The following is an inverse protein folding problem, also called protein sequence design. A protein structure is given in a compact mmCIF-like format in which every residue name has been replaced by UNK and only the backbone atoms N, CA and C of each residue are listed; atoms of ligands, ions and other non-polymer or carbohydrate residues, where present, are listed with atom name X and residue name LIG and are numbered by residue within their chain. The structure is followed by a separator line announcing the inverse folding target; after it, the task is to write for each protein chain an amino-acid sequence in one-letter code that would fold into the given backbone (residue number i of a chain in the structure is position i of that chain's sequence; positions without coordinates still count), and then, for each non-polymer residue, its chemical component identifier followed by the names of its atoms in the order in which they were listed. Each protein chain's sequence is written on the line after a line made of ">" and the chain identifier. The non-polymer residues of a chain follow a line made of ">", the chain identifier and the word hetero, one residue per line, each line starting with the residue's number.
data_IF_175489353606
#
_entry.id   IF_175489353606
#
_cell.length_a   1.000
_cell.length_b   1.000
_cell.length_c   1.000
_cell.angle_alpha   90.00
_cell.angle_beta   90.00
_cell.angle_gamma   90.00
#
_symmetry.space_group_name_H-M   'P 1'
#
loop_
_entity.id
_entity.type
_entity.pdbx_description
1 polymer ?
#
# COMPACT_ATOMS: atom_id res chain seq x y z
N UNK A 1 -13.49 -14.84 -4.32
CA UNK A 1 -12.15 -14.95 -3.89
C UNK A 1 -11.67 -14.54 -2.46
N UNK A 2 -11.34 -14.76 -1.69
CA UNK A 2 -11.00 -14.26 0.02
C UNK A 2 -9.97 -13.82 -0.27
N UNK A 3 -9.54 -12.68 0.35
CA UNK A 3 -8.29 -12.20 0.33
C UNK A 3 -7.60 -11.48 2.41
N UNK A 4 -6.74 -11.70 2.59
CA UNK A 4 -6.51 -11.88 4.01
C UNK A 4 -6.04 -10.09 4.78
N UNK A 5 -5.84 -9.01 2.98
CA UNK A 5 -5.28 -7.93 4.00
C UNK A 5 -6.20 -6.56 5.02
N UNK A 6 -6.28 -6.05 5.58
CA UNK A 6 -7.33 -5.53 6.37
C UNK A 6 -7.93 -4.50 5.69
N UNK A 7 -9.54 -4.65 5.69
CA UNK A 7 -10.15 -4.06 4.99
C UNK A 7 -10.61 -4.51 3.69
N UNK A 8 -10.47 -5.68 3.45
CA UNK A 8 -10.41 -6.20 2.09
C UNK A 8 -12.14 -6.37 1.67
N UNK A 9 -13.07 -6.78 2.45
CA UNK A 9 -14.11 -7.19 2.36
C UNK A 9 -14.77 -5.72 2.04
N UNK A 10 -14.63 -4.51 2.49
CA UNK A 10 -15.09 -3.22 1.64
C UNK A 10 -14.00 -2.55 0.92
N UNK A 11 -13.08 -2.99 0.41
CA UNK A 11 -12.42 -2.42 -0.55
C UNK A 11 -12.85 -2.74 -2.05
N UNK A 12 -13.74 -1.78 -1.97
CA UNK A 12 -14.64 -1.55 -3.66
C UNK A 12 -14.71 0.22 -4.28
N UNK A 13 -13.80 0.55 -3.67
CA UNK A 13 -13.18 2.13 -3.92
C UNK A 13 -12.70 1.95 -5.39
N UNK A 14 -12.73 3.03 -6.85
CA UNK A 14 -12.46 2.89 -7.76
C UNK A 14 -11.55 3.78 -8.11
N UNK A 15 -10.38 3.55 -8.95
CA UNK A 15 -9.39 4.21 -9.54
C UNK A 15 -10.28 5.99 -9.68
N UNK A 16 -8.85 7.13 -9.42
CA UNK A 16 -9.25 8.49 -9.98
C UNK A 16 -9.14 8.58 -10.37
N UNK A 17 -7.96 7.55 -10.68
CA UNK A 17 -7.44 8.62 -12.62
C UNK A 17 -7.86 8.09 -13.58
N UNK A 18 -7.89 8.23 -15.49
CA UNK A 18 -7.89 7.33 -15.97
C UNK A 18 -6.99 6.44 -16.47
N UNK A 19 -5.74 6.88 -15.77
CA UNK A 19 -4.52 5.85 -16.57
C UNK A 19 -4.78 4.71 -15.31
N UNK A 20 -5.08 4.38 -14.30
CA UNK A 20 -5.68 3.43 -13.75
C UNK A 20 -6.95 2.72 -13.75
N UNK A 21 -7.61 2.95 -15.31
CA UNK A 21 -9.36 2.93 -15.06
C UNK A 21 -9.14 1.17 -15.00
N UNK A 22 -8.00 0.41 -16.12
CA UNK A 22 -8.11 -1.16 -15.87
C UNK A 22 -7.89 -1.73 -14.28
N UNK A 23 -8.09 -1.28 -13.72
CA UNK A 23 -7.84 -1.49 -11.27
C UNK A 23 -9.17 -1.41 -11.83
N UNK A 24 -10.08 -2.13 -11.00
CA UNK A 24 -11.44 -2.24 -10.39
C UNK A 24 -11.51 -2.00 -9.11
N UNK A 25 -10.29 -2.33 -8.37
CA UNK A 25 -10.50 -1.84 -6.19
C UNK A 25 -9.16 -2.27 -6.06
N UNK A 26 -8.95 -1.92 -4.91
CA UNK A 26 -7.78 -2.45 -4.00
C UNK A 26 -7.65 -3.88 -4.22
N UNK A 27 -8.61 -4.89 -4.14
CA UNK A 27 -8.29 -6.06 -4.52
C UNK A 27 -7.19 -6.36 -5.98
N UNK A 28 -8.15 -5.78 -6.56
CA UNK A 28 -7.37 -6.56 -8.40
C UNK A 28 -5.65 -5.42 -7.67
N UNK A 29 -5.68 -4.06 -7.14
CA UNK A 29 -3.86 -3.93 -7.24
C UNK A 29 -3.34 -4.90 -5.82
N UNK A 30 -4.15 -5.66 -4.93
CA UNK A 30 -3.84 -6.69 -4.69
C UNK A 30 -2.54 -7.82 -5.40
N UNK A 31 -3.68 -7.76 -6.24
CA UNK A 31 -3.35 -9.31 -7.02
C UNK A 31 -2.11 -8.75 -7.60
N UNK A 32 -2.12 -7.39 -8.73
CA UNK A 32 -1.67 -6.94 -9.36
C UNK A 32 0.32 -6.73 -8.45
N UNK A 33 -0.02 -6.51 -7.23
CA UNK A 33 1.52 -5.95 -6.92
C UNK A 33 2.13 -7.37 -5.82
N UNK A 34 1.08 -7.96 -5.97
CA UNK A 34 1.93 -9.48 -5.52
C UNK A 34 2.33 -10.08 -6.60
N UNK A 35 2.53 -9.55 -7.66
CA UNK A 35 3.35 -10.61 -8.88
C UNK A 35 4.48 -9.70 -9.33
N UNK A 36 4.69 -8.06 -8.16
CA UNK A 36 5.56 -7.01 -8.43
C UNK A 36 6.92 -7.46 -7.04
N UNK A 37 5.89 -7.00 -5.89
CA UNK A 37 6.75 -6.97 -4.18
C UNK A 37 7.99 -7.96 -4.54
N UNK A 38 8.84 -7.66 -4.13
CA UNK A 38 10.47 -8.11 -4.38
C UNK A 38 11.36 -7.79 -3.36
N UNK A 39 12.26 -8.51 -2.56
CA UNK A 39 13.24 -8.40 -1.81
C UNK A 39 13.60 -6.81 -2.55
N UNK A 40 13.60 -6.19 -3.27
CA UNK A 40 13.99 -5.07 -4.56
C UNK A 40 13.35 -3.86 -3.77
N UNK A 41 11.73 -4.22 -3.81
CA UNK A 41 11.03 -3.00 -3.31
C UNK A 41 10.81 -3.22 -2.02
N UNK A 42 11.53 -4.20 -1.23
CA UNK A 42 11.32 -3.78 0.48
C UNK A 42 12.07 -3.11 0.53
N UNK A 43 12.08 -2.46 1.72
CA UNK A 43 12.92 -1.30 2.77
C UNK A 43 14.42 -2.01 3.10
N UNK A 44 15.35 -1.17 2.71
CA UNK A 44 16.45 -1.87 2.88
C UNK A 44 16.84 -2.60 4.17
N UNK A 45 16.35 -1.98 5.62
CA UNK A 45 16.57 -2.77 6.77
C UNK A 45 15.50 -3.63 6.82
N UNK A 46 14.48 -4.06 5.95
CA UNK A 46 14.18 -5.35 6.06
C UNK A 46 14.62 -6.42 5.10
N UNK A 47 15.27 -6.14 4.20
CA UNK A 47 15.50 -6.79 2.43
C UNK A 47 15.72 -8.32 2.88
N UNK A 48 17.02 -8.40 3.69
CA UNK A 48 17.07 -9.61 4.31
C UNK A 48 16.05 -10.70 4.62
N UNK A 49 15.11 -10.05 5.19
CA UNK A 49 14.30 -11.22 5.75
C UNK A 49 13.05 -11.29 4.94
N UNK A 50 12.93 -10.88 3.63
CA UNK A 50 11.99 -10.55 2.82
C UNK A 50 11.84 -11.94 1.73
N UNK A 51 10.87 -12.67 2.06
CA UNK A 51 10.76 -14.03 1.19
C UNK A 51 9.52 -13.86 0.81
N UNK A 52 9.11 -14.47 -0.51
CA UNK A 52 7.75 -14.90 -1.18
C UNK A 52 6.44 -15.22 -0.09
N UNK A 53 6.90 -16.20 1.09
CA UNK A 53 6.55 -16.41 1.87
C UNK A 53 5.16 -15.29 2.63
N UNK A 54 6.35 -14.15 2.87
CA UNK A 54 6.18 -12.49 3.79
C UNK A 54 6.41 -12.20 2.78
N UNK A 55 5.46 -11.59 1.81
CA UNK A 55 6.09 -10.67 0.27
C UNK A 55 5.58 -9.00 0.53
N UNK A 56 4.63 -8.79 1.85
CA UNK A 56 4.16 -7.64 1.76
C UNK A 56 5.22 -7.12 3.17
N UNK A 57 6.34 -7.41 3.39
CA UNK A 57 7.23 -6.80 4.39
C UNK A 57 8.29 -6.23 3.69
N UNK A 58 7.84 -4.58 4.24
CA UNK A 58 8.75 -3.81 4.43
C UNK A 58 8.16 -3.01 2.83
N UNK A 59 7.16 -3.31 2.85
CA UNK A 59 6.60 -2.66 1.47
C UNK A 59 5.43 -1.41 1.70
N UNK A 60 5.15 -1.34 3.04
CA UNK A 60 3.86 -0.48 3.47
C UNK A 60 4.03 1.13 2.90
N UNK A 61 4.71 1.55 3.11
CA UNK A 61 4.85 3.06 2.69
C UNK A 61 5.13 3.45 1.07
N UNK A 62 5.75 2.68 0.60
CA UNK A 62 5.89 2.48 -1.22
C UNK A 62 4.67 2.18 -1.94
N UNK A 63 3.42 1.03 -1.35
CA UNK A 63 2.35 0.69 -1.60
C UNK A 63 1.17 1.43 -0.99
N UNK A 64 1.32 1.91 -0.08
CA UNK A 64 0.04 2.86 0.27
C UNK A 64 0.25 4.41 -0.74
N UNK A 65 1.07 4.71 -0.72
CA UNK A 65 1.55 5.88 -1.99
C UNK A 65 1.08 6.10 -3.25
N UNK A 66 1.38 4.40 -3.68
CA UNK A 66 0.67 4.45 -4.88
C UNK A 66 -0.66 4.01 -5.26
N UNK A 67 -1.12 3.22 -4.00
CA UNK A 67 -2.70 3.23 -3.64
C UNK A 67 -3.48 4.75 -4.08
N UNK A 68 -2.98 5.67 -3.41
CA UNK A 68 -3.46 6.75 -3.07
C UNK A 68 -3.35 7.87 -4.44
N UNK A 69 -2.06 7.25 -5.28
CA UNK A 69 -1.80 7.93 -6.60
C UNK A 69 -3.55 7.45 -7.27
N UNK A 70 -3.71 5.91 -6.82
CA UNK A 70 -4.85 5.27 -8.10
C UNK A 70 -6.16 5.38 -7.48
N UNK A 71 -6.45 5.46 -6.02
CA UNK A 71 -7.64 6.13 -5.65
C UNK A 71 -8.08 7.24 -4.58
N UNK A 72 -7.10 7.81 -4.64
CA UNK A 72 -7.40 8.84 -4.20
C UNK A 72 -7.41 8.72 -2.31
N UNK A 73 -7.81 10.26 -2.14
CA UNK A 73 -7.97 9.75 0.01
C UNK A 73 -6.71 10.14 0.60
N UNK A 74 -6.29 9.41 1.84
CA UNK A 74 -5.62 10.27 2.54
C UNK A 74 -4.19 8.96 2.51
N UNK A 75 -3.27 8.99 3.31
CA UNK A 75 -2.46 7.60 3.78
C UNK A 75 -2.47 8.08 5.93
N UNK A 76 -2.68 7.34 6.53
CA UNK A 76 -1.69 7.33 7.64
C UNK A 76 -1.21 6.61 8.33
N UNK A 77 -0.13 6.66 9.46
CA UNK A 77 0.63 5.89 9.71
C UNK A 77 0.77 5.28 10.97
N UNK A 78 0.65 4.07 11.51
CA UNK A 78 0.81 3.68 13.11
C UNK A 78 2.17 3.25 13.41
N UNK A 79 2.82 4.09 14.27
CA UNK A 79 3.71 3.80 15.07
C UNK A 79 4.24 2.42 15.42
N UNK A 80 5.53 2.08 15.29
CA UNK A 80 5.69 0.48 15.32
C UNK A 80 7.01 0.63 16.28
N UNK A 81 7.26 -0.20 17.04
CA UNK A 81 8.67 -0.22 17.74
C UNK A 81 9.49 -0.48 16.94
N UNK A 82 10.51 0.92 17.70
CA UNK A 82 12.06 1.57 16.16
C UNK A 82 11.75 2.37 15.75
N UNK A 83 10.46 3.28 15.86
CA UNK A 83 9.55 4.34 15.75
C UNK A 83 9.91 4.72 14.06
N UNK A 84 9.67 3.68 13.51
CA UNK A 84 8.82 3.79 12.50
C UNK A 84 7.20 3.59 11.87
N UNK A 85 6.54 4.11 10.93
CA UNK A 85 5.32 4.25 10.72
C UNK A 85 4.85 2.98 9.56
N UNK A 86 3.85 2.45 9.85
CA UNK A 86 3.32 1.65 8.63
C UNK A 86 2.17 2.02 8.49
N UNK A 87 2.44 2.08 6.99
CA UNK A 87 1.49 3.11 6.54
C UNK A 87 0.34 2.15 5.58
N UNK A 88 -1.07 3.05 5.73
CA UNK A 88 -2.19 2.23 5.12
C UNK A 88 -3.24 3.43 4.48
N UNK A 89 -4.06 2.74 3.76
CA UNK A 89 -5.19 3.94 2.88
C UNK A 89 -6.51 4.27 3.73
N UNK A 90 -6.89 5.31 3.70
CA UNK A 90 -8.16 5.94 4.24
C UNK A 90 -8.81 6.71 3.27
N UNK A 91 -10.19 6.32 2.57
CA UNK A 91 -10.81 6.88 1.16
C UNK A 91 -12.07 6.98 2.17
N UNK A 92 -12.48 8.21 1.75
CA UNK A 92 -13.84 9.20 1.63
C UNK A 92 -14.42 8.74 0.53
N UNK A 93 -15.50 7.87 0.78
CA UNK A 93 -16.72 7.52 0.16
C UNK A 93 -17.29 9.16 -0.54
N UNK A 94 -18.28 8.93 -1.40
CA UNK A 94 -18.96 10.06 -1.93
C UNK A 94 -20.52 9.72 -0.89
N UNK A 95 -20.63 9.08 -0.02
CA UNK A 95 -22.00 9.14 1.34
C UNK A 95 -21.16 9.31 2.24
N UNK A 96 -19.94 9.83 2.87
CA UNK A 96 -19.21 9.96 3.97
C UNK A 96 -18.59 9.26 4.50
N UNK A 97 -19.04 7.54 3.94
CA UNK A 97 -18.10 6.82 5.08
C UNK A 97 -16.91 6.49 4.57
N UNK A 98 -15.98 6.11 4.91
CA UNK A 98 -14.56 5.65 5.02
C UNK A 98 -14.28 4.37 4.68
N UNK A 99 -13.61 4.12 3.49
CA UNK A 99 -12.76 2.90 3.08
C UNK A 99 -11.17 3.31 3.59
N UNK A 100 -11.13 1.78 4.63
CA UNK A 100 -10.07 1.85 5.48
C UNK A 100 -9.36 0.28 5.21
N UNK A 101 -7.94 0.74 4.33
CA UNK A 101 -7.66 -0.76 3.39
C UNK A 101 -5.96 -0.68 4.07
N UNK A 102 -5.32 -1.74 4.23
CA UNK A 102 -4.19 -1.69 4.41
C UNK A 102 -3.36 -3.17 3.77
N UNK A 103 -3.42 -3.03 1.85
CA UNK A 103 -2.69 -3.79 1.53
C UNK A 103 -1.12 -4.65 2.12
N UNK A 104 -0.57 -4.33 3.25
CA UNK A 104 0.43 -4.64 3.30
C UNK A 104 0.54 -5.38 4.84
N UNK A 105 -0.73 -5.26 5.71
CA UNK A 105 -1.13 -6.21 6.57
C UNK A 105 -0.71 -7.32 7.22
N UNK A 106 -0.58 -8.03 5.62
CA UNK A 106 -0.25 -9.58 6.40
C UNK A 106 1.09 -9.58 6.85
N UNK A 107 2.08 -8.96 6.48
CA UNK A 107 3.29 -8.80 7.41
C UNK A 107 3.50 -8.70 8.85
N UNK A 108 2.25 -8.38 9.55
CA UNK A 108 2.48 -8.67 10.99
C UNK A 108 1.59 -10.29 11.31
N UNK A 109 1.03 -10.95 10.41
CA UNK A 109 0.58 -12.31 10.54
C UNK A 109 -0.74 -12.31 11.45
N UNK A 110 -0.35 -12.79 12.65
CA UNK A 110 -1.58 -12.46 13.40
C UNK A 110 -1.73 -11.31 14.42
N UNK A 111 -0.90 -10.55 14.75
CA UNK A 111 -0.86 -8.86 14.71
C UNK A 111 -2.24 -8.13 14.63
N UNK A 112 -2.81 -7.64 15.73
CA UNK A 112 -4.15 -6.63 15.06
C UNK A 112 -3.64 -5.43 15.75
N UNK A 113 -3.72 -5.05 14.12
CA UNK A 113 -2.87 -3.31 14.51
C UNK A 113 -4.21 -2.48 14.68
N UNK A 114 -4.10 -1.13 15.40
CA UNK A 114 -4.86 -0.03 15.16
C UNK A 114 -5.37 1.26 14.14
N UNK A 115 -6.13 1.21 13.39
CA UNK A 115 -6.30 1.98 12.94
C UNK A 115 -7.51 2.75 12.80
N UNK A 116 -7.25 3.44 14.20
CA UNK A 116 -7.41 4.92 14.36
C UNK A 116 -7.07 6.03 15.67
N UNK A 117 -6.74 6.76 15.46
CA UNK A 117 -6.19 7.97 16.06
C UNK A 117 -4.97 8.30 15.48
N UNK A 118 -4.62 7.48 14.17
CA UNK A 118 -3.14 7.41 13.97
C UNK A 118 -3.10 8.75 12.70
N UNK A 119 -1.24 9.32 13.12
CA UNK A 119 -1.23 10.34 12.23
C UNK A 119 -1.34 10.51 10.41
N UNK A 120 -1.60 11.69 9.83
CA UNK A 120 -1.45 11.34 8.52
C UNK A 120 0.21 11.31 7.98
N UNK A 121 0.58 10.55 6.72
CA UNK A 121 1.94 10.87 6.27
C UNK A 121 1.94 11.36 5.26
N UNK A 122 3.05 12.35 5.08
CA UNK A 122 3.07 13.23 4.18
C UNK A 122 4.23 12.52 3.25
N UNK A 123 3.48 13.12 1.86
CA UNK A 123 4.94 12.13 0.73
C UNK A 123 5.79 12.73 0.72
N UNK A 124 5.99 14.33 1.03
CA UNK A 124 6.75 14.99 0.44
C UNK A 124 7.92 14.50 1.94
N UNK A 125 7.62 14.19 3.09
CA UNK A 125 8.37 13.90 4.27
C UNK A 125 9.18 12.76 3.63
N UNK A 126 8.46 11.33 3.17
CA UNK A 126 8.27 10.03 2.47
C UNK A 126 9.65 10.15 1.55
N UNK A 127 8.90 10.43 0.80
CA UNK A 127 10.34 11.09 -0.68
C UNK A 127 11.29 11.65 -0.59
N UNK A 128 11.38 12.19 0.06
CA UNK A 128 12.75 13.43 0.63
C UNK A 128 14.10 12.04 1.16
N UNK A 129 13.83 10.78 0.93
CA UNK A 129 14.48 9.83 1.46
C UNK A 129 14.36 9.07 -0.67
N UNK A 130 15.63 9.22 -0.80
CA UNK A 130 16.03 9.63 -2.31
C UNK A 130 15.86 8.22 -2.29
N UNK A 131 16.19 7.15 -1.68
CA UNK A 131 16.33 5.57 -1.94
C UNK A 131 14.55 5.01 -1.86
N UNK A 132 13.77 5.84 -1.04
CA UNK A 132 12.07 5.53 -1.07
C UNK A 132 11.75 5.51 -1.91
N UNK A 133 12.11 6.95 -2.30
CA UNK A 133 11.50 7.75 -4.13
C UNK A 133 12.11 6.64 -5.02
N UNK A 134 12.89 6.13 -5.10
CA UNK A 134 13.20 5.67 -6.16
C UNK A 134 12.74 3.82 -5.90
N UNK A 135 12.34 3.45 -5.60
CA UNK A 135 11.60 2.41 -5.06
C UNK A 135 10.17 2.34 -5.48
N UNK A 136 9.67 3.40 -4.82
CA UNK A 136 8.24 4.04 -5.23
C UNK A 136 8.33 4.32 -6.65
N UNK A 137 9.04 4.73 -7.31
CA UNK A 137 9.00 5.32 -8.94
C UNK A 137 8.67 3.42 -9.50
N UNK A 138 9.94 2.40 -8.86
CA UNK A 138 10.29 1.47 -9.57
C UNK A 138 8.59 0.64 -9.37
N UNK A 139 8.02 0.77 -8.63
CA UNK A 139 6.88 -0.41 -8.09
C UNK A 139 5.99 0.36 -9.11
N UNK A 140 5.67 1.58 -9.18
CA UNK A 140 4.76 2.37 -10.06
C UNK A 140 4.78 1.99 -11.44
N UNK A 141 6.27 1.95 -11.82
CA UNK A 141 6.49 1.64 -13.00
C UNK A 141 6.19 0.13 -13.40
N UNK A 142 6.24 -0.91 -12.96
CA UNK A 142 6.47 -1.95 -13.20
C UNK A 142 4.85 -2.71 -12.86
N UNK A 143 3.57 -1.60 -11.68
CA UNK A 143 2.45 -1.55 -12.25
C UNK A 143 2.00 -1.41 -13.97
N UNK A 144 2.69 0.05 -14.05
CA UNK A 144 1.86 0.71 -14.98
C UNK A 144 2.68 -0.02 -16.60
N UNK A 145 3.64 -1.09 -16.07
CA UNK A 145 3.37 -1.78 -17.23
C UNK A 145 2.54 -3.25 -18.04
N UNK A 146 1.95 -3.40 -16.82
CA UNK A 146 1.23 -4.30 -16.56
C UNK A 146 -0.38 -3.55 -17.14
N UNK A 147 -0.43 -2.86 -17.09
CA UNK A 147 -1.52 -2.13 -17.58
C UNK A 147 -1.96 -1.57 -18.99
N UNK A 148 -0.50 -1.79 -19.57
CA UNK A 148 0.00 -1.23 -21.21
C UNK A 148 -0.60 -3.02 -21.79
N UNK A 149 -1.79 -3.14 -23.18
CA UNK A 149 -1.43 -4.25 -23.63
C UNK A 149 -1.33 -3.82 -25.06
#
# INVERSE_FOLDING_TARGET
>A
MVYRFYGWEAADVKPVHEQYAGIRDPRQLYDLLSDIWCADTCAPRMRQSWSEANKTLGQCSITAFLAQDIFGGRVYGILRPGGNYHCYNVITRPDGSSCVFDLTSEQFSDEKLCYEGNPEQSREVHFAKAEKKARYEYLKAQLEKRLVK
#
